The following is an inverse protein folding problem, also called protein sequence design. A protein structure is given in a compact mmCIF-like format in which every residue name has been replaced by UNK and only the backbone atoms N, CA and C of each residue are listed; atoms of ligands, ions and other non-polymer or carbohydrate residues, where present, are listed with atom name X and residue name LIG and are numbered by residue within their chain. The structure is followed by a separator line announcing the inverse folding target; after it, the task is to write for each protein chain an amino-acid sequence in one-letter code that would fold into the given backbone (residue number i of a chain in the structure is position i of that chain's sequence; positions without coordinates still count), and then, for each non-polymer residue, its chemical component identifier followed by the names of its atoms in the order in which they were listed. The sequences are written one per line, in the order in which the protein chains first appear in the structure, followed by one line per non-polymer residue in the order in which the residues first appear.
data_IF_695281225031
#
_entry.id   IF_695281225031
#
_cell.length_a   1.000
_cell.length_b   1.000
_cell.length_c   1.000
_cell.angle_alpha   90.00
_cell.angle_beta   90.00
_cell.angle_gamma   90.00
#
_symmetry.space_group_name_H-M   'P 1'
#
loop_
_entity.id
_entity.type
_entity.pdbx_description
1 polymer ?
#
# COMPACT_ATOMS: atom_id res chain seq x y z
N UNK A 1 49.78 36.54 -43.71
CA UNK A 1 49.48 35.87 -42.25
C UNK A 1 49.01 34.47 -42.28
N UNK A 2 49.72 33.41 -42.05
CA UNK A 2 49.64 31.76 -42.36
C UNK A 2 49.90 31.08 -40.98
N UNK A 3 48.98 30.46 -40.31
CA UNK A 3 49.14 29.51 -39.28
C UNK A 3 49.78 29.53 -38.27
N UNK A 4 49.49 28.77 -37.42
CA UNK A 4 49.74 27.23 -36.71
C UNK A 4 48.27 27.20 -36.07
N UNK A 5 48.18 25.47 -35.81
CA UNK A 5 48.76 24.55 -35.73
C UNK A 5 47.41 23.46 -34.93
N UNK A 6 47.42 22.00 -35.72
CA UNK A 6 46.77 21.31 -35.48
C UNK A 6 48.06 19.90 -35.11
N UNK A 7 47.32 20.18 -33.16
CA UNK A 7 48.10 18.93 -32.90
C UNK A 7 47.27 17.86 -32.65
N UNK A 8 47.37 16.51 -32.78
CA UNK A 8 47.13 15.28 -32.81
C UNK A 8 48.32 14.90 -31.28
N UNK A 9 47.36 14.56 -30.22
CA UNK A 9 47.37 13.85 -29.46
C UNK A 9 46.60 11.90 -29.43
N UNK A 10 47.06 11.37 -29.54
CA UNK A 10 46.30 9.96 -29.05
C UNK A 10 47.62 9.57 -28.26
N UNK A 11 46.62 9.23 -27.00
CA UNK A 11 47.12 8.62 -25.72
C UNK A 11 46.22 7.31 -25.21
N UNK A 12 46.63 5.85 -25.89
CA UNK A 12 45.91 5.05 -25.70
C UNK A 12 46.20 4.05 -24.01
N UNK A 13 44.81 3.75 -23.35
CA UNK A 13 45.01 2.92 -22.30
C UNK A 13 46.09 2.06 -21.58
N UNK A 14 46.05 1.82 -20.08
CA UNK A 14 44.75 1.04 -19.38
C UNK A 14 45.20 1.53 -17.88
N UNK A 15 44.20 1.18 -16.86
CA UNK A 15 44.39 0.90 -15.64
C UNK A 15 42.58 0.40 -15.31
N UNK A 16 42.56 -0.73 -15.21
CA UNK A 16 41.71 -1.38 -14.80
C UNK A 16 40.84 -1.24 -13.08
N UNK A 17 40.48 -0.29 -12.36
CA UNK A 17 40.17 -0.36 -11.18
C UNK A 17 38.65 -1.19 -11.18
N UNK A 18 38.92 -2.47 -11.23
CA UNK A 18 38.04 -3.79 -10.76
C UNK A 18 38.10 -3.58 -9.10
N UNK A 19 37.62 -2.59 -8.63
CA UNK A 19 36.98 -3.08 -7.51
C UNK A 19 36.22 -4.40 -7.41
N UNK A 20 36.83 -5.20 -6.88
CA UNK A 20 35.92 -6.60 -6.47
C UNK A 20 35.61 -5.89 -4.79
N UNK A 21 34.62 -5.54 -4.71
CA UNK A 21 33.71 -4.98 -3.44
C UNK A 21 33.03 -6.69 -3.59
N UNK A 22 33.96 -7.47 -3.00
CA UNK A 22 33.43 -8.67 -2.15
C UNK A 22 32.91 -7.50 -0.28
N UNK A 23 31.77 -6.70 -0.69
CA UNK A 23 30.96 -6.51 0.32
C UNK A 23 30.04 -7.96 0.79
N UNK A 24 31.19 -8.22 1.96
CA UNK A 24 29.74 -8.86 2.42
C UNK A 24 28.90 -8.60 2.71
N UNK A 25 27.93 -10.10 2.31
CA UNK A 25 26.48 -9.46 2.66
C UNK A 25 26.98 -9.48 4.11
N UNK A 26 26.28 -8.29 5.13
CA UNK A 26 25.98 -7.94 5.89
C UNK A 26 24.42 -8.95 5.61
N UNK A 27 24.44 -10.06 5.75
CA UNK A 27 23.65 -10.68 6.71
C UNK A 27 23.26 -9.77 7.40
N UNK A 28 22.75 -8.39 7.41
CA UNK A 28 21.91 -7.76 8.86
C UNK A 28 21.10 -8.96 9.60
N UNK A 29 21.57 -9.46 10.18
CA UNK A 29 20.62 -9.89 11.62
C UNK A 29 19.83 -9.27 11.57
N UNK A 30 18.73 -9.17 10.75
CA UNK A 30 17.43 -8.22 10.29
C UNK A 30 16.79 -9.13 11.53
N UNK A 31 16.01 -8.64 12.96
CA UNK A 31 15.24 -9.20 13.15
C UNK A 31 13.96 -9.11 12.92
N UNK A 32 13.39 -10.42 12.55
CA UNK A 32 12.99 -10.82 11.32
C UNK A 32 11.56 -10.09 11.79
N UNK A 33 10.55 -9.36 11.18
CA UNK A 33 9.34 -8.49 11.71
C UNK A 33 8.50 -9.50 11.30
N UNK A 34 8.58 -9.93 13.37
CA UNK A 34 7.43 -10.64 13.72
C UNK A 34 5.49 -10.26 13.29
N UNK A 35 4.78 -11.03 13.45
CA UNK A 35 3.58 -11.04 13.64
C UNK A 35 3.27 -10.71 14.65
N UNK A 36 2.58 -9.78 14.84
CA UNK A 36 2.03 -9.54 16.51
C UNK A 36 0.28 -9.84 16.35
N UNK A 37 -0.75 -9.92 15.54
CA UNK A 37 -1.89 -9.94 15.63
C UNK A 37 -2.10 -10.08 14.30
N UNK A 38 -3.51 -11.10 13.82
CA UNK A 38 -4.10 -11.24 13.13
C UNK A 38 -5.81 -11.07 13.47
N UNK A 39 -6.58 -9.85 12.67
CA UNK A 39 -7.58 -9.88 12.61
C UNK A 39 -8.63 -9.88 11.65
N UNK A 40 -9.65 -10.73 12.21
CA UNK A 40 -10.75 -10.50 10.83
C UNK A 40 -12.26 -10.04 10.83
N UNK A 41 -12.34 -9.21 10.01
CA UNK A 41 -13.86 -8.17 10.01
C UNK A 41 -14.80 -8.27 9.01
N UNK A 42 -16.16 -8.32 9.32
CA UNK A 42 -16.83 -8.06 8.55
C UNK A 42 -17.65 -6.63 8.55
N UNK A 43 -18.10 -6.31 7.51
CA UNK A 43 -19.20 -5.14 7.41
C UNK A 43 -20.42 -5.51 6.50
N UNK A 44 -21.58 -4.89 6.76
CA UNK A 44 -22.88 -5.61 6.08
C UNK A 44 -23.75 -4.02 5.69
N UNK A 45 -23.84 -3.54 4.66
CA UNK A 45 -24.67 -2.04 4.11
C UNK A 45 -25.75 -2.49 3.34
N UNK A 46 -26.91 -2.45 3.46
CA UNK A 46 -28.04 -3.18 2.81
C UNK A 46 -27.98 -4.91 2.24
N UNK A 47 -27.71 -4.85 0.64
CA UNK A 47 -27.21 -6.08 0.17
C UNK A 47 -25.67 -6.15 -0.04
N UNK A 48 -25.18 -5.28 0.32
CA UNK A 48 -23.95 -4.88 0.11
C UNK A 48 -22.65 -6.21 1.21
N UNK A 49 -21.92 -6.56 1.18
CA UNK A 49 -20.94 -7.50 1.88
C UNK A 49 -19.65 -7.24 1.79
N UNK A 50 -18.96 -7.08 2.91
CA UNK A 50 -17.64 -6.74 3.05
C UNK A 50 -16.76 -7.28 3.87
N UNK A 51 -15.66 -8.30 3.52
CA UNK A 51 -14.97 -8.81 4.51
C UNK A 51 -13.49 -8.30 4.47
N UNK A 52 -12.87 -7.89 5.40
CA UNK A 52 -11.53 -7.30 5.87
C UNK A 52 -10.35 -8.16 6.69
N UNK A 53 -9.32 -8.61 5.90
CA UNK A 53 -8.78 -9.49 7.40
C UNK A 53 -7.46 -9.14 7.02
N UNK A 54 -6.62 -8.66 8.29
CA UNK A 54 -5.91 -7.53 8.18
C UNK A 54 -4.05 -8.76 9.75
N UNK A 55 -3.22 -8.14 9.10
CA UNK A 55 -2.03 -8.58 10.24
C UNK A 55 -1.29 -7.35 10.37
N UNK A 56 -1.15 -7.57 11.39
CA UNK A 56 0.05 -6.36 11.81
C UNK A 56 1.58 -6.85 12.08
N UNK A 57 2.34 -6.19 11.68
CA UNK A 57 3.63 -6.60 12.40
C UNK A 57 4.40 -5.92 13.32
N UNK A 58 5.71 -5.90 13.78
CA UNK A 58 5.96 -5.63 15.31
C UNK A 58 6.59 -3.90 14.65
N UNK A 59 7.20 -4.27 13.30
CA UNK A 59 7.50 -2.64 13.27
C UNK A 59 6.06 -1.71 12.81
N UNK A 60 4.59 -2.35 13.02
CA UNK A 60 3.43 -1.56 12.66
C UNK A 60 2.82 -1.76 11.61
N UNK A 61 3.81 -2.26 10.81
CA UNK A 61 3.30 -2.41 9.51
C UNK A 61 2.24 -3.11 8.97
N UNK A 62 0.86 -2.86 8.21
CA UNK A 62 0.19 -3.46 8.27
C UNK A 62 -0.48 -3.86 6.74
N UNK A 63 -0.70 -5.08 6.29
CA UNK A 63 -0.90 -6.12 5.45
C UNK A 63 -2.33 -6.40 5.67
N UNK A 64 -3.11 -6.70 4.62
CA UNK A 64 -4.25 -7.31 4.58
C UNK A 64 -5.15 -7.81 3.13
N UNK A 65 -6.25 -8.31 3.13
CA UNK A 65 -6.88 -8.66 1.76
C UNK A 65 -8.44 -8.38 2.64
N UNK A 66 -8.92 -6.61 1.67
CA UNK A 66 -10.43 -6.65 1.14
C UNK A 66 -11.13 -6.89 0.19
N UNK A 67 -12.54 -7.80 0.51
CA UNK A 67 -12.96 -8.14 -0.22
C UNK A 67 -14.68 -7.06 -0.24
N UNK A 68 -15.19 -6.31 -0.91
CA UNK A 68 -15.76 -5.82 -1.02
C UNK A 68 -16.89 -6.44 -2.13
N UNK A 69 -18.36 -7.33 -2.03
CA UNK A 69 -19.19 -7.71 -2.77
C UNK A 69 -19.83 -6.81 -2.95
N UNK A 70 -20.74 -6.04 -4.02
CA UNK A 70 -21.12 -4.97 -4.99
C UNK A 70 -22.67 -6.30 -5.03
N UNK A 71 -23.57 -6.26 -4.73
CA UNK A 71 -24.73 -6.88 -5.90
C UNK A 71 -24.74 -6.53 -6.96
N UNK A 72 -24.49 -5.48 -7.35
CA UNK A 72 -25.16 -4.75 -8.41
C UNK A 72 -23.82 -4.65 -9.35
N UNK A 73 -22.68 -4.06 -8.43
CA UNK A 73 -21.17 -3.86 -9.29
C UNK A 73 -20.32 -4.92 -9.61
N UNK A 74 -20.75 -5.59 -8.72
CA UNK A 74 -19.93 -7.15 -9.06
C UNK A 74 -18.77 -6.88 -7.09
N UNK A 75 -17.81 -8.01 -7.61
CA UNK A 75 -16.62 -7.81 -6.44
C UNK A 75 -14.84 -7.15 -6.44
N UNK A 76 -14.98 -5.96 -5.38
CA UNK A 76 -13.63 -6.03 -5.26
C UNK A 76 -12.85 -6.43 -4.94
N UNK A 77 -12.02 -7.09 -5.17
CA UNK A 77 -10.73 -7.96 -4.53
C UNK A 77 -9.41 -7.75 -4.30
N UNK A 78 -8.87 -7.62 -3.11
CA UNK A 78 -7.41 -6.71 -3.02
C UNK A 78 -7.08 -6.85 -2.11
N UNK A 79 -5.75 -6.24 -1.91
CA UNK A 79 -4.60 -5.99 -1.08
C UNK A 79 -4.96 -4.67 -0.22
N UNK A 80 -4.74 -4.86 0.83
CA UNK A 80 -4.33 -3.50 1.71
C UNK A 80 -3.18 -3.39 2.15
N UNK A 81 -2.29 -2.45 2.70
CA UNK A 81 -1.05 -2.35 3.00
C UNK A 81 -1.16 -0.60 3.43
N UNK A 82 -0.64 -0.82 4.68
CA UNK A 82 -0.39 0.98 5.54
C UNK A 82 -0.09 0.23 6.86
N UNK A 83 -0.73 1.38 7.61
CA UNK A 83 -0.34 1.48 9.28
C UNK A 83 -0.92 2.39 9.66
N UNK A 84 -1.50 2.15 11.00
CA UNK A 84 -2.00 2.76 12.39
C UNK A 84 -1.25 4.06 12.55
N UNK A 85 -2.14 5.09 12.49
CA UNK A 85 -1.83 6.17 13.34
C UNK A 85 -2.54 6.64 14.22
N UNK A 86 -2.21 6.59 15.07
CA UNK A 86 -3.28 6.58 16.47
C UNK A 86 -4.41 5.47 16.32
N UNK A 87 -5.49 5.29 16.61
CA UNK A 87 -6.74 5.25 16.44
C UNK A 87 -7.14 4.68 14.50
N UNK A 88 -6.60 5.29 13.77
CA UNK A 88 -7.13 5.47 12.89
C UNK A 88 -5.62 4.60 11.82
N UNK A 89 -6.42 3.75 11.03
CA UNK A 89 -5.62 2.66 10.21
C UNK A 89 -5.83 3.30 8.54
N UNK A 90 -4.37 3.87 8.05
CA UNK A 90 -4.44 4.23 6.78
C UNK A 90 -3.94 3.21 5.73
N UNK A 91 -4.37 2.86 4.68
CA UNK A 91 -3.81 1.75 4.04
C UNK A 91 -3.70 2.48 2.46
N UNK A 92 -3.06 1.87 1.46
CA UNK A 92 -3.40 2.00 0.10
C UNK A 92 -3.98 0.20 -0.33
N UNK A 93 -5.43 0.27 -0.85
CA UNK A 93 -6.19 -0.58 -1.45
C UNK A 93 -5.72 -0.76 -2.67
N UNK A 94 -5.65 -2.28 -3.52
CA UNK A 94 -5.07 -2.14 -4.32
C UNK A 94 -6.10 -3.22 -4.99
N UNK A 95 -6.66 -3.39 -5.81
CA UNK A 95 -7.95 -4.16 -6.26
C UNK A 95 -7.94 -4.27 -8.07
N UNK A 96 -8.30 -5.42 -8.35
CA UNK A 96 -8.64 -5.31 -9.80
C UNK A 96 -10.02 -5.79 -10.29
N UNK A 97 -10.23 -4.95 -11.37
CA UNK A 97 -11.59 -5.05 -11.86
C UNK A 97 -11.80 -5.69 -13.28
N UNK A 98 -12.72 -6.37 -13.83
CA UNK A 98 -12.82 -7.27 -14.96
C UNK A 98 -11.93 -8.60 -15.32
N UNK A 99 -12.51 -9.29 -15.61
CA UNK A 99 -12.49 -10.74 -16.11
C UNK A 99 -10.98 -11.58 -16.97
N UNK A 100 -11.20 -11.05 -18.04
CA UNK A 100 -10.48 -10.98 -19.38
C UNK A 100 -9.10 -9.34 -19.00
N UNK A 101 -9.61 -8.00 -19.44
CA UNK A 101 -8.82 -7.13 -19.59
C UNK A 101 -8.91 -6.61 -17.93
N UNK A 102 -8.17 -7.19 -17.27
CA UNK A 102 -7.69 -6.84 -15.37
C UNK A 102 -7.66 -5.22 -15.46
N UNK A 103 -7.83 -4.44 -15.21
CA UNK A 103 -7.92 -3.02 -14.62
C UNK A 103 -7.35 -3.17 -12.97
N UNK A 104 -6.26 -2.91 -12.92
CA UNK A 104 -6.13 -2.69 -11.39
C UNK A 104 -5.97 -0.83 -11.03
N UNK A 105 -6.74 -1.05 -9.84
CA UNK A 105 -7.11 0.07 -8.96
C UNK A 105 -6.28 0.28 -8.06
N UNK A 106 -5.68 1.61 -7.50
CA UNK A 106 -4.73 1.71 -6.42
C UNK A 106 -5.13 2.46 -5.35
N UNK A 107 -6.47 2.82 -4.65
CA UNK A 107 -7.08 3.90 -3.70
C UNK A 107 -6.94 4.07 -2.45
N UNK A 108 -6.68 5.06 -1.82
CA UNK A 108 -6.28 5.26 -0.20
C UNK A 108 -7.64 5.14 0.75
N UNK A 109 -7.27 4.44 1.88
CA UNK A 109 -8.95 3.96 2.85
C UNK A 109 -8.18 3.97 4.22
N UNK A 110 -9.35 4.87 4.78
CA UNK A 110 -8.59 5.20 6.20
C UNK A 110 -10.12 4.46 7.40
N UNK A 111 -9.20 3.96 7.72
CA UNK A 111 -10.18 2.60 8.97
C UNK A 111 -9.78 3.35 10.46
N UNK A 112 -10.68 3.89 10.68
CA UNK A 112 -10.88 4.61 12.44
C UNK A 112 -11.39 3.44 13.82
N UNK A 113 -10.32 2.96 14.05
CA UNK A 113 -10.37 2.02 15.55
C UNK A 113 -11.84 2.71 16.29
N UNK A 114 -12.51 1.99 16.26
CA UNK A 114 -13.45 2.55 17.92
C UNK A 114 -14.47 1.21 18.47
N UNK A 115 -14.17 1.35 19.61
CA UNK A 115 -15.61 0.09 20.12
C UNK A 115 -14.85 -1.60 19.24
N UNK A 116 -13.78 -1.86 19.51
CA UNK A 116 -13.63 -2.97 18.72
C UNK A 116 -13.69 -2.79 17.21
N UNK A 117 -14.61 -1.96 16.03
CA UNK A 117 -14.98 -1.99 15.10
C UNK A 117 -13.99 -1.14 14.34
N UNK A 118 -13.81 -1.28 13.06
CA UNK A 118 -13.43 -0.28 12.05
C UNK A 118 -14.55 0.20 11.44
N UNK A 119 -14.63 2.03 11.73
CA UNK A 119 -15.65 2.55 10.82
C UNK A 119 -14.80 3.13 9.38
N UNK A 120 -15.22 2.73 8.25
CA UNK A 120 -14.42 3.35 6.61
C UNK A 120 -14.57 4.56 6.25
N UNK A 121 -13.84 5.47 6.58
CA UNK A 121 -13.72 6.91 5.98
C UNK A 121 -13.99 7.53 4.91
N UNK A 122 -14.62 8.74 4.97
CA UNK A 122 -14.86 9.05 3.45
C UNK A 122 -13.99 10.74 3.49
N UNK A 123 -13.19 10.68 2.56
CA UNK A 123 -12.44 11.89 2.36
C UNK A 123 -12.19 12.24 1.08
N UNK A 124 -11.39 13.73 0.87
CA UNK A 124 -10.96 13.88 -0.74
C UNK A 124 -10.05 13.29 -0.93
N UNK A 125 -10.09 12.41 -2.22
CA UNK A 125 -9.25 12.13 -2.86
C UNK A 125 -8.40 12.86 -4.22
N UNK A 126 -7.39 13.13 -3.90
CA UNK A 126 -7.12 13.38 -5.62
C UNK A 126 -6.32 12.33 -6.02
N UNK A 127 -5.70 12.44 -7.44
CA UNK A 127 -4.41 11.44 -8.18
C UNK A 127 -3.58 12.62 -8.37
N UNK A 128 -2.38 12.28 -8.52
CA UNK A 128 -1.20 13.07 -9.29
C UNK A 128 -0.19 11.73 -9.53
N UNK A 129 0.27 11.93 -10.82
CA UNK A 129 1.21 11.11 -11.35
C UNK A 129 0.78 9.50 -11.09
N UNK A 130 -0.62 9.38 -11.53
CA UNK A 130 -1.21 7.68 -11.29
C UNK A 130 -1.28 7.08 -10.00
N UNK A 131 -0.84 8.20 -8.68
CA UNK A 131 -1.50 7.71 -7.27
C UNK A 131 -2.13 8.63 -6.96
N UNK A 132 -3.32 7.70 -6.13
CA UNK A 132 -4.22 8.51 -5.34
C UNK A 132 -4.20 8.67 -4.21
N UNK A 133 -4.23 9.49 -3.24
CA UNK A 133 -4.58 10.17 -1.37
C UNK A 133 -5.21 11.05 -1.60
N UNK A 134 -5.74 10.95 -0.44
CA UNK A 134 -6.22 12.07 1.06
C UNK A 134 -5.71 13.27 0.93
N UNK A 135 -6.73 14.18 0.45
CA UNK A 135 -6.27 15.64 0.30
C UNK A 135 -5.82 16.21 2.05
N UNK A 136 -4.47 16.66 1.96
CA UNK A 136 -4.08 17.25 2.88
C UNK A 136 -4.51 18.28 3.60
N UNK A 137 -4.54 18.00 4.97
CA UNK A 137 -5.59 19.23 5.69
C UNK A 137 -7.13 18.97 5.29
N UNK A 138 -7.56 18.49 4.11
CA UNK A 138 -8.77 18.29 4.50
C UNK A 138 -9.55 17.08 5.45
N UNK A 139 -10.47 17.44 6.22
CA UNK A 139 -11.10 15.85 7.13
C UNK A 139 -11.72 15.07 6.49
N UNK A 140 -11.18 13.74 7.24
CA UNK A 140 -12.01 12.53 6.55
C UNK A 140 -12.96 12.39 7.96
N UNK A 141 -14.56 12.22 7.13
CA UNK A 141 -15.63 11.65 7.95
C UNK A 141 -16.02 10.01 8.01
N UNK A 142 -15.83 10.21 9.17
CA UNK A 142 -16.11 8.49 9.42
C UNK A 142 -17.74 8.18 10.08
N UNK A 143 -18.46 9.65 10.04
CA UNK A 143 -20.19 9.18 10.11
C UNK A 143 -20.87 8.99 9.30
N UNK A 144 -19.71 9.32 7.72
CA UNK A 144 -20.65 9.35 6.78
C UNK A 144 -19.88 8.44 5.44
N UNK A 145 -19.48 7.25 6.57
CA UNK A 145 -18.74 5.51 5.69
C UNK A 145 -19.75 5.06 5.80
N UNK A 146 -19.99 3.84 4.38
CA UNK A 146 -21.08 3.07 4.43
C UNK A 146 -20.82 2.06 5.06
N UNK A 147 -19.74 1.50 5.18
CA UNK A 147 -19.29 0.45 5.82
C UNK A 147 -18.56 0.30 7.48
N UNK A 148 -19.13 0.10 9.06
CA UNK A 148 -18.89 -0.68 9.87
C UNK A 148 -18.27 -1.85 10.10
N UNK A 149 -17.33 -2.19 9.69
CA UNK A 149 -16.36 -3.24 10.18
C UNK A 149 -16.34 -4.04 11.53
N UNK A 150 -17.06 -5.11 11.77
CA UNK A 150 -17.10 -5.30 13.13
C UNK A 150 -16.38 -7.32 13.03
N UNK A 151 -15.41 -7.02 14.11
CA UNK A 151 -14.53 -8.49 14.58
C UNK A 151 -15.30 -9.68 14.39
N UNK A 152 -14.74 -10.47 13.98
CA UNK A 152 -14.99 -11.58 13.83
C UNK A 152 -14.20 -12.67 14.10
N UNK A 153 -14.49 -14.04 14.21
CA UNK A 153 -13.24 -14.99 13.92
C UNK A 153 -12.56 -15.21 12.59
N UNK A 154 -11.27 -15.52 12.70
CA UNK A 154 -10.39 -15.70 11.71
C UNK A 154 -10.74 -16.83 10.78
N UNK A 155 -11.19 -17.22 9.50
CA UNK A 155 -11.35 -18.52 9.15
C UNK A 155 -9.87 -18.87 8.66
N UNK A 156 -9.75 -19.96 9.46
CA UNK A 156 -8.68 -20.35 9.25
C UNK A 156 -8.19 -21.69 7.58
#
# INVERSE_FOLDING_TARGET
MKKPAFYLAILMFPAFFSCTQGGSEKTSSGDTDSLISSQCFVAVDGTDTADLNIKTLKSGKVSGVLTINYKEKGKNDGQVEGKFRGDTLFVDYTFKIGTENKTIYKNPLAFLKKDGKLALGVGQIQTTLGRSFFVKGKPISFEKGRFTFAPVDCKK
#
